data_IF_814436881638
#
_entry.id   IF_814436881638
#
_cell.length_a   1.000
_cell.length_b   1.000
_cell.length_c   1.000
_cell.angle_alpha   90.00
_cell.angle_beta   90.00
_cell.angle_gamma   90.00
#
_symmetry.space_group_name_H-M   'P 1'
#
loop_
_entity.id
_entity.type
_entity.pdbx_description
1 polymer ?
#
# COMPACT_ATOMS: atom_id res chain seq x y z
N UNK A 1 -18.87 11.78 34.58
CA UNK A 1 -18.91 10.77 34.02
C UNK A 1 -19.69 10.88 32.59
N UNK A 2 -20.93 11.72 32.34
CA UNK A 2 -21.18 11.79 31.14
C UNK A 2 -20.56 13.26 30.36
N UNK A 3 -20.07 13.89 31.18
CA UNK A 3 -19.27 15.01 30.18
C UNK A 3 -18.17 14.26 29.59
N UNK A 4 -17.33 13.51 30.18
CA UNK A 4 -16.03 12.73 30.00
C UNK A 4 -16.31 11.91 28.98
N UNK A 5 -17.76 10.99 28.57
CA UNK A 5 -18.04 10.64 27.72
C UNK A 5 -18.56 10.89 26.30
N UNK A 6 -19.12 11.87 26.71
CA UNK A 6 -19.76 12.71 25.70
C UNK A 6 -18.57 13.80 25.09
N UNK A 7 -17.43 13.96 25.38
CA UNK A 7 -16.00 14.25 25.36
C UNK A 7 -15.42 13.38 24.09
N UNK A 8 -15.01 12.16 24.51
CA UNK A 8 -14.72 11.29 24.06
C UNK A 8 -15.28 11.06 22.48
N UNK A 9 -16.65 11.04 22.95
CA UNK A 9 -17.40 10.91 21.54
C UNK A 9 -17.20 11.82 20.56
N UNK A 10 -17.06 13.13 20.59
CA UNK A 10 -16.71 14.43 19.77
C UNK A 10 -15.36 14.22 19.26
N UNK A 11 -14.22 13.89 20.16
CA UNK A 11 -12.93 13.33 19.73
C UNK A 11 -13.13 12.51 18.27
N UNK A 12 -13.39 11.49 19.00
CA UNK A 12 -13.54 10.36 18.39
C UNK A 12 -14.44 10.70 16.77
N UNK A 13 -15.48 11.24 16.89
CA UNK A 13 -16.26 12.29 15.75
C UNK A 13 -15.07 12.73 14.93
N UNK A 14 -13.87 13.56 15.40
CA UNK A 14 -13.43 14.40 14.62
C UNK A 14 -12.31 13.48 13.76
N UNK A 15 -11.43 12.88 14.90
CA UNK A 15 -10.68 11.52 14.05
C UNK A 15 -11.36 10.95 13.15
N UNK A 16 -12.58 10.66 13.12
CA UNK A 16 -13.22 9.87 11.72
C UNK A 16 -13.40 10.59 10.69
N UNK A 17 -14.09 12.14 10.93
CA UNK A 17 -14.22 13.23 9.52
C UNK A 17 -12.81 13.27 8.90
N UNK A 18 -11.30 12.98 9.84
CA UNK A 18 -10.53 13.38 9.08
C UNK A 18 -10.17 12.44 8.13
N UNK A 19 -10.52 10.83 8.59
CA UNK A 19 -10.13 9.57 8.10
C UNK A 19 -10.97 9.50 6.93
N UNK A 20 -12.30 9.87 7.19
CA UNK A 20 -13.48 9.85 5.94
C UNK A 20 -12.76 11.12 5.00
N UNK A 21 -12.34 12.37 4.80
CA UNK A 21 -11.68 12.94 3.68
C UNK A 21 -10.59 12.57 3.45
N UNK A 22 -9.46 11.72 3.92
CA UNK A 22 -8.19 10.83 3.23
C UNK A 22 -8.93 9.67 2.16
N UNK A 23 -9.82 8.92 3.00
CA UNK A 23 -10.66 8.34 2.51
C UNK A 23 -11.36 8.61 0.87
N UNK A 24 -12.09 9.97 1.30
CA UNK A 24 -12.21 10.41 -0.29
C UNK A 24 -10.89 10.93 -1.23
N UNK A 25 -10.05 11.40 -0.93
CA UNK A 25 -8.65 11.60 -1.68
C UNK A 25 -8.02 10.40 -2.04
N UNK A 26 -8.40 9.69 -1.52
CA UNK A 26 -7.36 8.32 -1.81
C UNK A 26 -8.59 7.44 -3.11
N UNK A 27 -9.90 7.60 -3.30
CA UNK A 27 -10.89 7.54 -4.03
C UNK A 27 -10.67 8.59 -4.88
N UNK A 28 -9.94 9.90 -5.40
CA UNK A 28 -10.07 10.52 -6.38
C UNK A 28 -8.67 10.34 -6.77
N UNK A 29 -7.61 9.87 -5.92
CA UNK A 29 -6.51 9.07 -6.35
C UNK A 29 -6.18 7.92 -7.61
N UNK A 30 -8.05 7.05 -7.04
CA UNK A 30 -7.90 5.68 -7.33
C UNK A 30 -8.29 6.40 -8.99
N UNK A 31 -9.25 7.06 -9.26
CA UNK A 31 -9.84 7.66 -10.24
C UNK A 31 -8.79 8.06 -10.83
N UNK A 32 -7.76 8.70 -11.01
CA UNK A 32 -6.78 9.65 -11.93
C UNK A 32 -6.25 7.98 -12.04
N UNK A 33 -5.70 6.98 -11.26
CA UNK A 33 -5.09 5.64 -11.95
C UNK A 33 -5.93 5.27 -12.93
N UNK A 34 -6.86 4.88 -12.69
CA UNK A 34 -8.35 3.95 -13.76
C UNK A 34 -8.25 5.03 -14.87
N UNK A 35 -8.68 6.24 -14.68
CA UNK A 35 -8.38 7.26 -16.39
C UNK A 35 -6.99 6.86 -16.84
N UNK A 36 -5.73 6.94 -16.37
CA UNK A 36 -4.51 6.43 -16.59
C UNK A 36 -4.20 5.68 -17.43
N UNK A 37 -5.39 3.89 -17.06
CA UNK A 37 -4.91 2.94 -17.88
C UNK A 37 -6.19 2.47 -18.87
N UNK A 38 -7.20 4.13 -19.16
CA UNK A 38 -8.33 3.69 -19.86
C UNK A 38 -8.47 4.70 -20.91
N UNK A 39 -8.56 5.92 -20.57
CA UNK A 39 -8.76 7.43 -21.45
C UNK A 39 -8.25 8.25 -21.92
N UNK A 40 -6.94 8.14 -20.86
CA UNK A 40 -5.87 9.22 -20.68
C UNK A 40 -4.94 9.02 -22.16
N UNK A 41 -5.00 10.52 -22.24
CA UNK A 41 -3.79 10.46 -23.90
C UNK A 41 -2.78 9.61 -23.94
N UNK A 42 -2.12 9.27 -25.04
CA UNK A 42 -0.39 9.20 -24.82
C UNK A 42 0.35 10.68 -24.29
N UNK A 43 0.34 11.27 -24.11
CA UNK A 43 0.97 12.46 -23.89
C UNK A 43 0.93 13.09 -22.58
N UNK A 44 -0.52 12.86 -22.15
CA UNK A 44 -0.85 13.24 -20.64
C UNK A 44 -0.04 12.72 -19.53
N UNK A 45 0.90 11.98 -19.40
CA UNK A 45 1.65 11.35 -18.54
C UNK A 45 2.56 11.96 -17.59
N UNK A 46 3.02 13.29 -17.89
CA UNK A 46 3.60 13.77 -17.41
C UNK A 46 2.38 14.96 -16.18
N UNK A 47 1.44 15.33 -17.28
CA UNK A 47 0.64 15.68 -16.02
C UNK A 47 0.30 15.23 -14.98
N UNK A 48 -0.25 13.66 -15.28
CA UNK A 48 -0.68 12.87 -14.22
C UNK A 48 0.27 12.63 -13.46
N UNK A 49 1.37 12.72 -13.88
CA UNK A 49 2.23 12.21 -12.98
C UNK A 49 2.25 13.58 -11.56
N UNK A 50 2.25 14.82 -11.96
CA UNK A 50 2.61 15.84 -10.91
C UNK A 50 0.62 15.67 -10.09
N UNK A 51 -0.43 15.37 -10.74
CA UNK A 51 -1.84 15.54 -10.28
C UNK A 51 -1.73 14.44 -9.32
N UNK A 52 -0.65 12.87 -9.42
CA UNK A 52 -1.00 11.65 -8.54
C UNK A 52 0.23 12.26 -7.75
N UNK A 53 1.58 13.23 -7.99
CA UNK A 53 1.88 13.57 -6.70
C UNK A 53 1.72 14.50 -5.39
N UNK A 54 1.25 15.51 -6.62
CA UNK A 54 0.17 16.85 -5.36
C UNK A 54 -0.98 15.60 -4.29
N UNK A 55 -1.94 14.98 -4.76
CA UNK A 55 -2.82 14.65 -4.25
C UNK A 55 -2.04 13.41 -3.12
N UNK A 56 -1.04 13.07 -3.42
CA UNK A 56 -0.49 12.18 -2.37
C UNK A 56 0.09 12.87 -1.31
N UNK A 57 0.80 14.08 -1.54
CA UNK A 57 1.03 15.00 -0.71
C UNK A 57 0.42 15.36 -0.27
N UNK A 58 -0.99 15.66 -0.15
CA UNK A 58 -2.02 16.07 0.42
C UNK A 58 -2.80 14.81 1.29
N UNK A 59 -2.51 13.83 0.77
CA UNK A 59 -3.04 12.68 1.79
C UNK A 59 -2.09 12.58 2.97
N UNK A 60 -0.61 12.66 2.37
CA UNK A 60 0.14 12.32 3.34
C UNK A 60 0.15 13.28 4.58
N UNK A 61 -0.03 14.82 4.00
CA UNK A 61 0.29 15.65 5.21
C UNK A 61 -1.00 15.46 6.02
N UNK A 62 -2.52 15.61 5.29
CA UNK A 62 -3.20 15.55 6.24
C UNK A 62 -3.30 14.25 7.46
N UNK A 63 -2.80 12.87 6.55
CA UNK A 63 -2.58 11.92 7.10
C UNK A 63 -1.37 12.26 8.92
N UNK A 64 -0.31 12.90 8.40
CA UNK A 64 0.68 12.96 9.37
C UNK A 64 0.85 13.97 10.13
N UNK A 65 -0.45 14.46 10.10
CA UNK A 65 -0.75 15.93 10.86
C UNK A 65 -0.25 15.74 12.48
N UNK A 66 0.11 17.13 12.70
CA UNK A 66 -0.06 17.03 13.87
C UNK A 66 -1.42 16.99 15.18
N UNK A 67 -2.19 17.32 14.14
CA UNK A 67 -3.62 17.43 14.96
C UNK A 67 -4.02 15.66 15.26
N UNK A 68 -3.88 14.95 13.79
CA UNK A 68 -4.13 13.65 14.16
C UNK A 68 -3.65 12.83 15.15
N UNK A 69 -2.13 12.79 15.51
CA UNK A 69 -1.42 12.90 16.61
C UNK A 69 -1.60 12.84 17.99
N UNK A 70 -2.65 14.15 18.03
CA UNK A 70 -3.06 14.80 19.52
C UNK A 70 -4.50 13.87 19.57
N UNK A 71 -5.36 13.70 18.53
CA UNK A 71 -6.39 13.03 19.02
C UNK A 71 -6.37 11.48 18.93
N UNK A 72 -5.31 11.10 18.53
CA UNK A 72 -5.06 9.56 18.84
C UNK A 72 -4.55 9.06 20.20
N UNK A 73 -3.48 10.55 20.63
CA UNK A 73 -3.35 10.54 22.33
C UNK A 73 -4.14 10.67 22.74
N UNK A 74 -5.12 11.50 22.67
CA UNK A 74 -6.62 11.32 23.79
C UNK A 74 -7.45 10.50 24.00
N UNK A 75 -7.11 9.94 22.76
CA UNK A 75 -8.18 8.75 22.25
C UNK A 75 -7.84 7.39 23.26
N UNK A 76 -5.88 7.25 23.30
CA UNK A 76 -5.81 6.35 24.30
C UNK A 76 -6.44 5.08 24.90
N UNK A 77 -7.17 5.96 25.97
CA UNK A 77 -7.47 5.11 26.58
C UNK A 77 -8.96 4.12 26.68
N UNK A 78 -8.96 4.44 25.29
CA UNK A 78 -10.06 3.54 24.35
C UNK A 78 -9.13 2.13 23.67
N UNK A 79 -7.74 2.18 23.81
CA UNK A 79 -6.92 1.29 23.01
C UNK A 79 -6.44 0.37 24.52
N UNK A 80 -7.17 0.37 25.94
CA UNK A 80 -6.47 -0.04 27.19
C UNK A 80 -7.41 -0.93 27.00
N UNK A 81 -8.86 -0.77 26.66
CA UNK A 81 -10.04 -1.75 26.85
C UNK A 81 -10.47 -2.68 26.01
N UNK A 82 -9.04 -3.39 24.69
CA UNK A 82 -9.07 -4.22 24.11
C UNK A 82 -10.18 -4.81 23.76
N UNK A 83 -11.28 -4.49 23.44
CA UNK A 83 -12.54 -4.50 22.64
C UNK A 83 -12.61 -4.89 21.10
N UNK A 84 -12.64 -5.76 20.78
CA UNK A 84 -12.05 -6.20 19.51
C UNK A 84 -13.71 -6.22 18.75
N UNK A 85 -15.26 -6.37 19.60
CA UNK A 85 -15.99 -5.92 19.34
C UNK A 85 -16.46 -4.81 18.99
N UNK A 86 -15.60 -3.59 19.90
CA UNK A 86 -16.18 -2.04 19.81
C UNK A 86 -15.56 -1.25 18.08
N UNK A 87 -16.38 -1.10 17.39
CA UNK A 87 -16.10 -0.29 15.97
C UNK A 87 -14.95 1.38 16.35
N UNK A 88 -15.04 1.19 17.34
CA UNK A 88 -13.99 2.74 18.14
C UNK A 88 -12.67 1.93 18.39
N UNK A 89 -13.02 1.09 18.86
CA UNK A 89 -11.57 0.69 19.32
C UNK A 89 -10.83 -0.08 18.36
N UNK A 90 -11.71 -0.81 17.02
CA UNK A 90 -11.00 -1.52 15.99
C UNK A 90 -10.41 -0.50 15.23
N UNK A 91 -11.02 0.23 14.77
CA UNK A 91 -10.54 2.31 13.79
C UNK A 91 -9.64 2.43 14.25
N UNK A 92 -9.58 3.14 15.95
CA UNK A 92 -8.83 3.69 16.50
C UNK A 92 -7.24 2.78 16.43
N UNK A 93 -7.35 1.75 16.66
CA UNK A 93 -6.19 0.71 16.55
C UNK A 93 -5.70 0.95 15.02
N UNK A 94 -6.45 1.00 14.26
CA UNK A 94 -5.72 0.54 12.38
C UNK A 94 -5.34 2.31 12.28
N UNK A 95 -5.92 3.42 12.65
CA UNK A 95 -5.44 4.95 12.27
C UNK A 95 -4.44 5.09 13.29
N UNK A 96 -4.64 4.62 14.46
CA UNK A 96 -2.79 4.82 14.96
C UNK A 96 -1.94 3.83 13.96
N UNK A 97 -1.94 2.41 13.80
CA UNK A 97 -0.65 1.97 13.25
C UNK A 97 -0.78 2.73 11.43
N UNK A 98 -1.65 2.87 10.91
CA UNK A 98 -1.69 3.81 10.29
C UNK A 98 -0.62 5.57 10.06
N UNK A 99 -0.74 6.13 11.26
CA UNK A 99 -0.73 7.39 10.99
C UNK A 99 0.87 7.05 11.52
N UNK A 100 1.09 6.35 12.75
CA UNK A 100 2.56 5.72 13.33
C UNK A 100 3.81 5.86 12.06
N UNK A 101 2.93 4.38 11.18
CA UNK A 101 3.99 4.07 10.27
C UNK A 101 4.36 5.17 8.87
N UNK A 102 2.84 6.20 8.43
CA UNK A 102 3.07 7.11 7.94
C UNK A 102 4.14 8.16 8.23
N UNK A 103 3.87 8.74 9.63
CA UNK A 103 4.83 9.90 9.92
C UNK A 103 6.68 9.19 9.83
N UNK A 104 6.60 8.13 9.71
CA UNK A 104 8.09 7.99 9.54
C UNK A 104 8.66 7.96 8.12
N UNK A 105 8.24 7.95 7.25
CA UNK A 105 8.35 8.54 5.91
C UNK A 105 8.37 9.56 5.60
N UNK A 106 9.31 10.41 5.01
CA UNK A 106 9.24 11.80 4.61
C UNK A 106 8.47 12.10 3.25
N UNK A 107 7.71 13.71 3.53
CA UNK A 107 6.81 13.49 2.27
C UNK A 107 7.26 13.70 1.23
N UNK A 108 8.74 14.52 1.18
CA UNK A 108 8.94 14.24 -0.57
C UNK A 108 9.60 12.91 -0.89
N UNK A 109 9.74 11.65 -0.16
CA UNK A 109 9.81 10.41 -0.77
C UNK A 109 8.62 9.48 -0.77
N UNK A 110 7.23 10.22 -0.50
CA UNK A 110 6.00 9.45 -1.12
C UNK A 110 5.70 10.51 -2.19
N UNK A 111 5.72 11.24 -2.65
CA UNK A 111 5.48 12.37 -3.69
C UNK A 111 6.42 11.70 -5.02
N UNK A 112 7.73 11.71 -4.77
CA UNK A 112 9.11 11.28 -5.80
C UNK A 112 8.25 9.83 -6.00
N UNK A 113 7.82 9.13 -5.11
CA UNK A 113 7.67 7.76 -5.53
C UNK A 113 6.44 7.50 -6.01
N UNK A 114 5.35 8.40 -5.87
CA UNK A 114 4.17 8.60 -6.64
C UNK A 114 4.21 9.25 -7.83
N UNK A 115 5.11 9.70 -7.95
CA UNK A 115 5.43 10.74 -9.85
C UNK A 115 6.21 9.15 -10.11
N UNK A 116 7.14 9.13 -9.73
CA UNK A 116 7.74 7.57 -10.79
C UNK A 116 6.90 6.94 -10.57
N UNK A 117 6.57 5.98 -9.43
CA UNK A 117 4.97 5.21 -10.99
C UNK A 117 4.39 5.38 -11.64
N UNK A 118 4.11 6.60 -11.90
CA UNK A 118 3.15 7.15 -12.98
C UNK A 118 4.24 7.00 -14.35
N UNK A 119 5.21 7.56 -14.43
CA UNK A 119 6.31 7.24 -15.22
C UNK A 119 6.57 6.21 -15.45
N UNK A 120 6.92 5.32 -14.37
CA UNK A 120 6.84 3.78 -14.79
C UNK A 120 6.22 2.94 -15.17
N UNK A 121 5.20 3.08 -15.13
CA UNK A 121 3.86 2.70 -15.95
C UNK A 121 3.56 2.73 -17.15
N UNK A 122 3.68 3.90 -17.64
CA UNK A 122 3.69 4.09 -18.89
C UNK A 122 5.12 3.70 -19.65
N UNK A 123 6.23 3.92 -19.27
CA UNK A 123 7.54 3.04 -19.53
C UNK A 123 7.58 1.50 -19.63
N UNK A 124 6.66 0.73 -18.79
CA UNK A 124 6.22 -0.41 -18.66
C UNK A 124 5.51 -0.76 -19.94
N UNK A 125 4.50 -0.26 -20.06
CA UNK A 125 3.58 -0.35 -21.23
C UNK A 125 4.13 -0.53 -22.57
N UNK A 126 4.95 0.67 -22.88
CA UNK A 126 5.93 0.81 -23.60
C UNK A 126 6.71 -0.57 -24.23
N UNK A 127 7.41 -0.58 -22.95
CA UNK A 127 8.91 -2.19 -23.16
C UNK A 127 8.07 -2.75 -23.39
N UNK A 128 6.82 -3.56 -22.50
CA UNK A 128 6.17 -4.63 -22.90
C UNK A 128 5.22 -4.95 -24.80
N UNK A 129 4.77 -3.95 -25.18
CA UNK A 129 4.30 -3.76 -26.11
C UNK A 129 5.67 -4.01 -27.07
N UNK A 130 6.75 -3.33 -27.29
CA UNK A 130 8.18 -3.31 -28.11
C UNK A 130 8.75 -4.78 -27.23
N UNK A 131 8.60 -5.38 -26.48
CA UNK A 131 9.48 -6.86 -26.07
C UNK A 131 10.77 -5.88 -25.60
N UNK A 132 10.99 -4.45 -24.90
CA UNK A 132 12.07 -4.12 -25.00
C UNK A 132 12.45 -3.66 -22.89
N UNK A 133 13.16 -4.69 -22.50
CA UNK A 133 13.19 -4.48 -20.71
C UNK A 133 14.30 -3.32 -21.12
N UNK A 134 14.82 -2.78 -22.02
CA UNK A 134 16.12 -1.69 -21.53
C UNK A 134 14.72 -0.51 -21.20
N UNK A 135 13.80 -0.14 -22.12
CA UNK A 135 12.82 1.06 -21.88
C UNK A 135 12.20 0.83 -20.21
N UNK A 136 12.26 0.36 -19.40
CA UNK A 136 11.73 -0.02 -18.52
C UNK A 136 12.71 -0.13 -17.19
N UNK A 137 14.20 -0.81 -17.68
CA UNK A 137 15.14 -0.52 -16.96
C UNK A 137 15.27 0.62 -15.63
N UNK A 138 15.88 2.05 -16.14
CA UNK A 138 15.82 2.83 -15.63
C UNK A 138 14.97 3.28 -14.38
N UNK A 139 13.52 3.16 -14.90
CA UNK A 139 12.75 3.02 -14.13
C UNK A 139 12.01 2.53 -13.07
N UNK A 140 12.69 1.10 -13.34
CA UNK A 140 12.82 0.00 -12.19
C UNK A 140 13.44 -0.02 -11.14
N UNK A 141 15.04 0.28 -11.42
CA UNK A 141 16.14 0.91 -10.83
C UNK A 141 15.61 2.07 -9.99
N UNK A 142 15.05 3.03 -10.27
CA UNK A 142 14.42 4.17 -9.58
C UNK A 142 13.28 3.49 -8.86
N UNK A 143 12.81 3.22 -9.24
CA UNK A 143 11.30 2.34 -8.21
C UNK A 143 11.77 1.59 -6.80
N UNK A 144 13.09 0.58 -7.04
CA UNK A 144 13.62 -0.23 -6.69
C UNK A 144 14.02 0.71 -5.08
N UNK A 145 14.90 1.60 -5.66
CA UNK A 145 15.78 2.76 -4.95
C UNK A 145 14.93 3.12 -3.95
N UNK A 146 13.81 3.83 -4.23
CA UNK A 146 12.71 4.66 -3.83
C UNK A 146 11.98 3.58 -2.85
N UNK A 147 11.74 2.58 -3.15
CA UNK A 147 10.96 1.39 -1.98
C UNK A 147 12.21 0.90 -1.08
N UNK A 148 13.23 0.86 -1.09
CA UNK A 148 14.26 0.49 -0.36
C UNK A 148 14.38 1.49 0.10
N UNK A 149 14.60 2.93 0.12
CA UNK A 149 14.69 3.88 1.18
C UNK A 149 13.52 4.20 2.31
N UNK A 150 12.16 4.00 1.85
CA UNK A 150 11.07 4.14 2.10
C UNK A 150 11.47 2.16 3.06
N UNK A 151 11.55 1.80 2.55
CA UNK A 151 11.92 0.24 4.11
C UNK A 151 12.49 0.84 5.01
N UNK A 152 13.91 1.21 4.46
CA UNK A 152 14.26 2.26 5.75
C UNK A 152 14.04 2.81 6.73
N UNK A 153 13.12 3.84 6.32
CA UNK A 153 12.37 5.25 7.38
C UNK A 153 11.51 4.16 7.92
N UNK A 154 10.48 2.95 6.92
CA UNK A 154 9.30 2.38 8.60
C UNK A 154 9.94 1.36 9.05
N UNK A 155 11.32 1.07 9.13
CA UNK A 155 12.07 0.22 9.80
C UNK A 155 11.88 -1.05 10.17
N UNK A 156 12.96 -2.70 10.00
CA UNK A 156 12.67 -3.62 9.79
C UNK A 156 13.55 -4.38 10.69
N UNK A 157 13.03 -5.68 11.26
CA UNK A 157 14.36 -6.52 12.21
C UNK A 157 15.11 -7.06 11.21
N UNK A 158 14.49 -7.82 10.53
CA UNK A 158 15.06 -9.02 9.97
C UNK A 158 15.35 -8.39 7.76
N UNK A 159 14.34 -8.11 7.49
CA UNK A 159 13.91 -8.10 6.05
C UNK A 159 13.68 -6.86 5.55
N UNK A 160 14.39 -5.84 5.02
CA UNK A 160 13.36 -4.53 4.48
C UNK A 160 12.30 -4.90 3.43
N UNK A 161 11.99 -6.36 2.99
CA UNK A 161 10.81 -6.57 2.59
C UNK A 161 9.74 -6.56 3.12
N UNK A 162 10.01 -6.67 4.53
CA UNK A 162 8.78 -7.09 6.04
C UNK A 162 8.42 -5.75 5.86
N UNK A 163 8.87 -4.78 5.63
CA UNK A 163 8.29 -3.68 5.96
C UNK A 163 7.70 -2.93 5.01
N UNK A 164 8.09 -3.39 4.21
CA UNK A 164 7.09 -2.85 2.82
C UNK A 164 5.89 -4.36 2.64
N UNK A 165 5.92 -5.62 2.44
CA UNK A 165 4.93 -6.75 3.04
C UNK A 165 3.85 -6.05 4.18
N UNK A 166 4.38 -5.59 4.94
CA UNK A 166 3.50 -5.09 6.14
C UNK A 166 2.07 -4.05 5.82
N UNK A 167 2.06 -3.50 4.59
CA UNK A 167 1.49 -2.53 4.09
C UNK A 167 0.37 -3.34 3.54
N UNK A 168 0.63 -4.88 2.71
CA UNK A 168 -0.34 -5.34 1.77
C UNK A 168 -0.94 -6.16 2.87
N UNK A 169 -0.01 -7.08 3.67
CA UNK A 169 -0.59 -8.45 4.90
C UNK A 169 0.16 -7.74 5.89
N UNK A 170 -0.67 -7.33 7.09
CA UNK A 170 -0.32 -6.66 8.67
C UNK A 170 0.47 -8.29 8.90
N UNK A 171 1.76 -7.78 9.55
CA UNK A 171 1.76 -8.32 10.85
C UNK A 171 2.62 -9.65 10.41
N UNK A 172 2.86 -10.02 8.40
CA UNK A 172 3.36 -11.13 8.31
C UNK A 172 4.60 -10.91 7.69
N UNK A 173 5.83 -11.75 7.58
CA UNK A 173 6.95 -12.09 7.64
C UNK A 173 7.45 -12.92 6.60
N UNK A 174 8.44 -12.14 5.59
CA UNK A 174 9.16 -12.87 4.76
C UNK A 174 9.62 -14.57 4.68
N UNK A 175 9.99 -14.72 6.20
CA UNK A 175 10.11 -16.29 6.62
C UNK A 175 9.11 -16.86 6.52
N UNK A 176 8.13 -16.66 7.25
CA UNK A 176 6.64 -17.13 6.99
C UNK A 176 6.10 -17.40 5.23
N UNK A 177 6.75 -16.51 4.63
CA UNK A 177 5.80 -16.84 3.40
C UNK A 177 7.40 -17.87 2.37
N UNK A 178 8.20 -17.73 3.05
CA UNK A 178 9.35 -18.82 2.71
C UNK A 178 9.28 -20.40 3.13
N UNK A 179 8.61 -20.45 4.44
CA UNK A 179 8.02 -21.63 4.76
C UNK A 179 6.91 -22.29 3.82
N UNK A 180 5.86 -21.29 3.64
CA UNK A 180 4.60 -21.45 2.75
C UNK A 180 5.54 -22.27 1.35
N UNK A 181 6.11 -21.71 0.98
CA UNK A 181 6.68 -21.54 -0.67
C UNK A 181 7.37 -23.34 -0.75
N UNK A 182 7.92 -23.02 0.32
CA UNK A 182 8.66 -24.48 0.38
C UNK A 182 7.82 -25.68 0.33
N UNK A 183 6.73 -25.88 0.87
CA UNK A 183 6.11 -26.61 0.77
C UNK A 183 4.75 -26.68 -0.22
N UNK A 184 4.53 -25.27 -0.53
CA UNK A 184 3.68 -25.23 -2.26
C UNK A 184 4.20 -25.35 -3.42
N UNK A 185 5.44 -25.62 -3.52
CA UNK A 185 5.96 -25.17 -4.75
C UNK A 185 6.42 -26.65 -5.26
N UNK A 186 6.87 -27.71 -4.51
CA UNK A 186 7.09 -28.82 -4.96
C UNK A 186 5.69 -29.32 -4.70
N UNK A 187 4.34 -29.18 -4.55
CA UNK A 187 3.03 -29.96 -4.33
C UNK A 187 2.28 -29.51 -5.83
N UNK A 188 2.66 -27.80 -6.19
CA UNK A 188 2.39 -27.57 -7.32
C UNK A 188 3.39 -28.24 -8.74
N UNK A 189 4.15 -28.38 -8.92
CA UNK A 189 5.12 -28.90 -9.85
C UNK A 189 4.91 -30.43 -9.76
N UNK A 190 4.42 -31.57 -8.80
CA UNK A 190 4.01 -32.84 -9.02
C UNK A 190 2.43 -32.90 -9.38
N UNK A 191 1.93 -31.89 -8.81
CA UNK A 191 0.52 -31.67 -9.86
C UNK A 191 0.21 -31.64 -11.24
N UNK A 192 1.18 -30.00 -11.52
CA UNK A 192 1.61 -30.13 -13.14
C UNK A 192 2.33 -31.17 -14.10
N UNK A 193 3.21 -32.03 -13.60
CA UNK A 193 3.86 -32.76 -13.88
C UNK A 193 2.98 -34.28 -14.23
N UNK A 194 1.91 -34.46 -13.51
CA UNK A 194 0.73 -35.20 -13.17
C UNK A 194 -0.30 -35.13 -14.37
N UNK A 195 -0.72 -33.58 -14.76
CA UNK A 195 -2.01 -33.48 -15.61
C UNK A 195 -1.14 -33.07 -17.19
N UNK A 196 0.04 -32.84 -16.77
CA UNK A 196 0.90 -32.56 -18.07
C UNK A 196 0.89 -34.49 -18.99
N UNK A 197 1.12 -35.46 -18.30
CA UNK A 197 1.68 -36.64 -18.66
C UNK A 197 0.33 -37.35 -19.20
N UNK A 198 -0.95 -36.80 -18.17
CA UNK A 198 -2.58 -37.51 -18.55
C UNK A 198 -2.85 -36.25 -19.89
N UNK A 199 -2.28 -35.60 -20.00
CA UNK A 199 -2.78 -34.39 -21.47
C UNK A 199 -2.21 -35.40 -22.69
N UNK A 200 -0.85 -35.59 -22.03
CA UNK A 200 0.12 -36.48 -23.43
C UNK A 200 -0.40 -37.76 -23.43
N UNK A 201 -1.12 -38.56 -22.41
CA UNK A 201 -1.57 -39.77 -22.66
C UNK A 201 -3.28 -39.65 -23.66
N UNK A 202 -4.00 -38.36 -23.29
CA UNK A 202 -4.84 -38.48 -24.68
C UNK A 202 -4.85 -37.94 -26.13
N UNK A 203 -3.67 -37.01 -26.01
CA UNK A 203 -3.59 -36.96 -27.12
C UNK A 203 -2.86 -37.98 -28.47
N UNK A 204 -1.87 -39.15 -27.32
CA UNK A 204 -1.59 -39.98 -28.04
C UNK A 204 -2.84 -41.36 -28.21
N UNK A 205 -3.85 -41.65 -28.01
CA UNK A 205 -4.87 -42.30 -28.15
C UNK A 205 -6.30 -41.50 -28.81
N UNK A 206 -5.91 -40.61 -29.72
CA UNK A 206 -6.64 -40.49 -30.69
C UNK A 206 -6.07 -40.69 -32.03
#
# INVERSE_FOLDING_TARGET
MKDKVKSKSNTFRELATIFSEITHLRGIKRLLSWDQETYMPQMGQHNRAEQTALISSIIHKKMTSDQVGLLIQELSPILEERNEEDDQFVCLREWKRLYERQKKVPPQLVEELSRQSVLAHSAWARAREKADFSIFLPHLKKLVSLSRQKAAHLGFEESPYDALLDEFEPETRAAELEKMFKQLVPALKSLLERLQRANRDLELNI
#
